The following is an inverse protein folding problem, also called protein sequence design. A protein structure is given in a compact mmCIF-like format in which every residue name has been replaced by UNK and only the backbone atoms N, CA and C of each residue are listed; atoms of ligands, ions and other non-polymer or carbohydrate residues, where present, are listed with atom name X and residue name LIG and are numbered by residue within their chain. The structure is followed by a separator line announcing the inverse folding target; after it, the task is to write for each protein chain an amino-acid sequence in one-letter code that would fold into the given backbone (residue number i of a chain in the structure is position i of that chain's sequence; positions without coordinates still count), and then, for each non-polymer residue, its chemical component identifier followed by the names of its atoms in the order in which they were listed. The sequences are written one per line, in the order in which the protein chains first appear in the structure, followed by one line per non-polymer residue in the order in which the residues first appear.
data_IF_657111308605
#
_entry.id   IF_657111308605
#
_cell.length_a   1.000
_cell.length_b   1.000
_cell.length_c   1.000
_cell.angle_alpha   90.00
_cell.angle_beta   90.00
_cell.angle_gamma   90.00
#
_symmetry.space_group_name_H-M   'P 1'
#
loop_
_entity.id
_entity.type
_entity.pdbx_description
1 polymer ?
#
# COMPACT_ATOMS: atom_id res chain seq x y z
N UNK A 1 32.67 -2.10 45.52
CA UNK A 1 33.05 -3.46 45.61
C UNK A 1 32.27 -4.33 44.42
N UNK A 2 33.28 -4.26 42.87
CA UNK A 2 32.31 -4.76 41.97
C UNK A 2 32.66 -6.58 41.58
N UNK A 3 32.25 -7.57 41.64
CA UNK A 3 32.21 -8.64 41.12
C UNK A 3 31.76 -8.75 40.27
N UNK A 4 32.57 -9.49 39.05
CA UNK A 4 32.51 -9.94 37.62
C UNK A 4 31.79 -11.62 38.04
N UNK A 5 30.88 -11.73 37.59
CA UNK A 5 30.72 -13.26 37.45
C UNK A 5 31.48 -13.87 36.36
N UNK A 6 32.47 -14.60 36.35
CA UNK A 6 32.48 -15.66 35.41
C UNK A 6 31.30 -16.25 34.77
N UNK A 7 30.76 -16.39 33.72
CA UNK A 7 30.05 -17.12 33.03
C UNK A 7 31.32 -18.30 32.19
N UNK A 8 31.77 -19.19 32.44
CA UNK A 8 32.65 -19.88 31.39
C UNK A 8 32.01 -21.42 31.08
N UNK A 9 32.17 -21.52 30.23
CA UNK A 9 31.49 -22.97 29.87
C UNK A 9 32.81 -23.91 30.07
N UNK A 10 32.19 -25.15 31.05
CA UNK A 10 33.39 -26.42 31.16
C UNK A 10 33.43 -26.99 30.12
N UNK A 11 35.17 -27.17 30.61
CA UNK A 11 36.04 -28.20 29.83
C UNK A 11 37.49 -27.56 28.84
N UNK A 12 37.90 -26.43 28.77
CA UNK A 12 38.80 -26.53 27.78
C UNK A 12 39.93 -26.08 28.92
N UNK A 13 40.83 -26.84 29.06
CA UNK A 13 41.93 -26.66 29.77
C UNK A 13 42.81 -25.72 28.99
N UNK A 14 42.73 -24.43 29.69
CA UNK A 14 43.75 -23.45 29.75
C UNK A 14 45.13 -23.47 29.81
N UNK A 15 46.38 -23.66 28.74
CA UNK A 15 47.46 -23.69 28.86
C UNK A 15 48.17 -22.46 28.40
N UNK A 16 48.25 -21.14 29.39
CA UNK A 16 48.56 -20.42 29.41
C UNK A 16 50.47 -20.07 29.08
N UNK A 17 50.39 -20.09 27.45
CA UNK A 17 51.74 -19.93 26.92
C UNK A 17 51.55 -18.12 27.09
N UNK A 18 52.87 -18.28 27.98
CA UNK A 18 53.28 -16.90 28.07
C UNK A 18 54.06 -16.55 27.06
N UNK A 19 53.98 -15.84 25.58
CA UNK A 19 54.75 -15.73 24.50
C UNK A 19 54.45 -14.60 23.98
N UNK A 20 54.95 -13.72 24.47
CA UNK A 20 55.68 -12.09 23.85
C UNK A 20 55.72 -11.04 24.70
N UNK A 21 57.05 -10.85 25.31
CA UNK A 21 57.02 -9.78 26.55
C UNK A 21 57.45 -8.82 25.47
N UNK A 22 56.38 -7.77 25.54
CA UNK A 22 56.35 -6.42 24.79
C UNK A 22 56.61 -5.57 25.81
N UNK A 23 57.26 -4.06 25.71
CA UNK A 23 57.01 -3.38 26.74
C UNK A 23 55.52 -2.34 26.53
N UNK A 24 55.48 -2.31 27.71
CA UNK A 24 53.81 -1.59 27.81
C UNK A 24 53.44 -0.64 26.87
N UNK A 25 54.54 0.55 26.88
CA UNK A 25 55.02 1.40 26.28
C UNK A 25 54.56 1.33 24.64
N UNK A 26 55.14 0.23 24.25
CA UNK A 26 55.14 -0.03 22.49
C UNK A 26 54.02 -0.67 21.94
N UNK A 27 52.48 -1.39 23.29
CA UNK A 27 51.16 -1.84 23.26
C UNK A 27 50.09 -0.40 23.43
N UNK A 28 50.50 0.33 23.78
CA UNK A 28 49.60 1.05 24.16
C UNK A 28 49.24 2.06 23.02
N UNK A 29 49.94 2.43 21.83
CA UNK A 29 49.81 2.60 20.55
C UNK A 29 48.43 1.93 19.99
N UNK A 30 48.86 0.52 19.92
CA UNK A 30 48.10 -0.54 19.25
C UNK A 30 46.67 -0.69 20.04
N UNK A 31 46.72 -0.33 20.99
CA UNK A 31 45.44 -0.69 22.04
C UNK A 31 44.12 0.60 21.88
N UNK A 32 45.17 1.94 21.65
CA UNK A 32 44.47 3.38 21.66
C UNK A 32 43.98 2.91 19.65
N UNK A 33 44.56 2.62 18.66
CA UNK A 33 44.11 1.99 17.86
C UNK A 33 43.22 1.62 17.46
N UNK A 34 43.37 0.51 18.13
CA UNK A 34 41.89 -0.70 18.13
C UNK A 34 40.66 -0.10 18.71
N UNK A 35 40.78 0.41 20.14
CA UNK A 35 39.45 1.24 20.51
C UNK A 35 39.03 2.99 19.70
N UNK A 36 39.57 3.28 18.65
CA UNK A 36 39.77 4.12 17.82
C UNK A 36 38.49 3.26 16.78
N UNK A 37 39.14 2.83 16.09
CA UNK A 37 38.89 1.54 14.99
C UNK A 37 37.18 0.80 15.62
N UNK A 38 37.30 0.36 16.92
CA UNK A 38 36.02 0.06 17.44
C UNK A 38 34.59 0.93 17.20
N UNK A 39 35.45 1.98 17.83
CA UNK A 39 34.33 3.15 18.00
C UNK A 39 34.42 3.59 16.40
N UNK A 40 34.75 3.46 15.90
CA UNK A 40 34.69 4.16 14.66
C UNK A 40 33.56 2.91 13.87
N UNK A 41 33.81 1.70 14.25
CA UNK A 41 33.02 0.90 13.61
C UNK A 41 31.57 0.67 14.37
N UNK A 42 31.60 0.67 15.69
CA UNK A 42 30.05 1.57 15.96
C UNK A 42 28.97 2.37 15.29
N UNK A 43 29.91 3.39 15.12
CA UNK A 43 29.57 4.92 14.58
C UNK A 43 28.77 4.38 13.23
N UNK A 44 30.09 3.38 12.21
CA UNK A 44 29.49 3.62 11.04
C UNK A 44 28.40 2.86 10.72
N UNK A 45 28.33 1.24 11.94
CA UNK A 45 26.96 0.43 11.99
C UNK A 45 25.91 1.21 12.43
N UNK A 46 25.68 2.23 13.78
CA UNK A 46 24.44 3.48 13.74
C UNK A 46 24.03 3.93 12.66
N UNK A 47 25.29 4.93 11.73
CA UNK A 47 24.62 5.37 10.93
C UNK A 47 24.15 4.35 9.36
N UNK A 48 24.85 3.51 9.46
CA UNK A 48 24.07 2.48 8.23
C UNK A 48 22.51 1.76 8.67
N UNK A 49 22.37 2.01 9.77
CA UNK A 49 20.88 1.37 10.51
C UNK A 49 20.13 2.53 10.56
N UNK A 50 20.71 3.71 10.67
CA UNK A 50 19.97 5.01 11.12
C UNK A 50 19.17 5.10 9.01
N UNK A 51 20.26 5.06 8.65
CA UNK A 51 20.06 5.15 6.89
C UNK A 51 19.42 3.72 6.28
N UNK A 52 19.23 2.97 6.52
CA UNK A 52 18.26 1.57 6.33
C UNK A 52 16.87 1.67 6.83
N UNK A 53 16.72 2.16 8.14
CA UNK A 53 15.56 2.55 8.44
C UNK A 53 14.79 3.42 8.33
N UNK A 54 15.51 4.11 7.73
CA UNK A 54 14.81 5.58 6.88
C UNK A 54 14.29 5.04 5.69
N UNK A 55 15.21 4.57 4.54
CA UNK A 55 14.93 4.36 3.55
C UNK A 55 13.46 3.18 3.74
N UNK A 56 13.69 2.00 4.32
CA UNK A 56 12.46 1.19 5.06
C UNK A 56 11.35 1.64 4.91
N UNK A 57 11.28 2.99 6.17
CA UNK A 57 10.15 3.29 6.43
C UNK A 57 9.83 4.25 5.08
N UNK A 58 10.14 4.83 4.28
CA UNK A 58 10.29 5.66 2.50
C UNK A 58 9.29 4.87 2.02
N UNK A 59 9.92 3.26 1.74
CA UNK A 59 9.86 2.41 0.96
C UNK A 59 8.50 1.71 1.61
N UNK A 60 7.89 1.29 2.70
CA UNK A 60 6.73 0.88 3.10
C UNK A 60 5.78 2.09 3.52
N UNK A 61 6.09 3.44 3.23
CA UNK A 61 4.75 4.37 3.14
C UNK A 61 4.56 4.66 1.63
N UNK A 62 5.41 4.25 0.62
CA UNK A 62 5.20 4.18 -0.88
C UNK A 62 4.50 2.98 -0.92
N UNK A 63 4.59 1.75 -0.77
CA UNK A 63 3.50 0.55 -1.24
C UNK A 63 2.62 0.50 -0.43
N UNK A 64 1.97 1.47 0.77
CA UNK A 64 0.86 1.00 1.47
C UNK A 64 0.00 2.49 0.49
N UNK A 65 0.74 3.29 -0.21
CA UNK A 65 0.18 4.34 -0.88
C UNK A 65 -0.43 3.80 -1.97
N UNK A 66 0.48 3.30 -3.02
CA UNK A 66 0.51 2.21 -4.32
C UNK A 66 -0.87 1.11 -3.90
N UNK A 67 -1.05 0.79 -2.82
CA UNK A 67 -2.26 -0.42 -2.39
C UNK A 67 -3.16 0.48 -2.35
N UNK A 68 -3.07 1.80 -1.24
CA UNK A 68 -4.99 2.10 -1.18
C UNK A 68 -4.79 3.07 -2.48
N UNK A 69 -4.42 3.11 -3.92
CA UNK A 69 -4.54 3.59 -5.08
C UNK A 69 -4.98 2.38 -5.91
N UNK A 70 -4.45 1.19 -6.06
CA UNK A 70 -4.85 0.46 -6.64
C UNK A 70 -6.19 -0.57 -5.70
N UNK A 71 -6.72 -0.33 -4.55
CA UNK A 71 -7.51 -0.88 -4.16
C UNK A 71 -8.85 0.23 -4.39
N UNK A 72 -8.82 1.62 -4.87
CA UNK A 72 -9.57 2.41 -4.89
C UNK A 72 -9.62 2.01 -6.48
N UNK A 73 -8.90 2.05 -7.11
CA UNK A 73 -9.01 1.96 -8.76
C UNK A 73 -9.83 0.39 -9.04
N UNK A 74 -9.56 -0.86 -8.31
CA UNK A 74 -10.24 -2.05 -8.44
C UNK A 74 -11.95 -1.50 -7.65
N UNK A 75 -12.05 -0.38 -6.65
CA UNK A 75 -13.68 -0.28 -6.53
C UNK A 75 -14.20 0.82 -7.17
N UNK A 76 -13.59 1.31 -7.76
CA UNK A 76 -13.81 2.29 -9.49
C UNK A 76 -14.28 1.10 -10.17
N UNK A 77 -13.55 0.04 -10.75
CA UNK A 77 -14.11 -0.36 -11.82
C UNK A 77 -14.96 -1.44 -11.48
N UNK A 78 -15.41 -1.89 -9.63
CA UNK A 78 -16.40 -2.87 -9.68
C UNK A 78 -17.47 -1.82 -9.39
N UNK A 79 -17.50 -0.83 -9.26
CA UNK A 79 -18.25 0.09 -9.50
C UNK A 79 -19.13 0.43 -10.57
N UNK A 80 -18.06 0.64 -11.53
CA UNK A 80 -18.92 0.64 -13.07
C UNK A 80 -19.18 -0.37 -13.84
N UNK A 81 -18.50 -1.46 -13.38
CA UNK A 81 -18.63 -2.76 -13.70
C UNK A 81 -20.36 -2.94 -13.63
N UNK A 82 -20.83 -2.78 -11.86
CA UNK A 82 -22.36 -3.48 -11.71
C UNK A 82 -23.33 -2.37 -12.13
N UNK A 83 -22.83 -0.89 -12.53
CA UNK A 83 -23.89 -0.22 -13.28
C UNK A 83 -24.10 -0.12 -15.15
N UNK A 84 -23.06 -0.72 -15.53
CA UNK A 84 -23.07 -0.98 -16.76
C UNK A 84 -23.68 -2.22 -16.91
N UNK A 85 -23.78 -3.72 -16.16
CA UNK A 85 -24.49 -4.65 -15.68
C UNK A 85 -25.97 -4.52 -16.39
N UNK A 86 -26.19 -3.41 -14.89
CA UNK A 86 -27.62 -2.96 -14.93
C UNK A 86 -28.03 -2.28 -16.26
N UNK A 87 -27.78 -1.35 -16.78
CA UNK A 87 -27.58 -0.62 -18.09
C UNK A 87 -28.04 -1.31 -19.35
N UNK A 88 -27.01 -2.44 -19.05
CA UNK A 88 -27.34 -4.13 -20.21
C UNK A 88 -28.68 -4.19 -20.25
N UNK A 89 -28.73 -4.86 -18.95
CA UNK A 89 -30.29 -5.48 -18.73
C UNK A 89 -31.38 -4.54 -18.74
N UNK A 90 -31.53 -3.35 -18.32
CA UNK A 90 -32.12 -2.71 -19.26
C UNK A 90 -32.76 -2.79 -20.69
N UNK A 91 -31.25 -2.21 -21.15
CA UNK A 91 -31.50 -2.50 -22.70
C UNK A 91 -32.19 -3.31 -23.42
N UNK A 92 -31.34 -4.88 -22.40
CA UNK A 92 -31.98 -6.38 -23.16
C UNK A 92 -33.60 -6.16 -23.19
N UNK A 93 -34.24 -5.58 -21.93
CA UNK A 93 -35.25 -5.69 -21.30
C UNK A 93 -36.20 -4.74 -22.09
N UNK A 94 -36.13 -3.42 -23.07
CA UNK A 94 -36.72 -2.82 -23.55
C UNK A 94 -36.71 -3.42 -24.91
N UNK A 95 -35.38 -3.77 -25.60
CA UNK A 95 -35.68 -4.47 -26.95
C UNK A 95 -36.67 -5.59 -27.31
N UNK A 96 -36.37 -6.68 -26.07
CA UNK A 96 -37.27 -7.57 -26.07
C UNK A 96 -39.19 -6.71 -25.68
N UNK A 97 -38.97 -6.15 -24.76
CA UNK A 97 -40.55 -5.56 -25.66
C UNK A 97 -40.66 -5.07 -26.66
N UNK A 98 -39.76 -3.98 -27.48
CA UNK A 98 -40.10 -3.37 -28.69
C UNK A 98 -40.41 -4.69 -29.61
N UNK A 99 -39.68 -6.21 -29.63
CA UNK A 99 -39.73 -7.19 -30.17
C UNK A 99 -40.75 -7.84 -30.14
N UNK A 100 -41.35 -7.97 -28.87
CA UNK A 100 -42.84 -8.56 -28.22
C UNK A 100 -44.25 -7.58 -28.80
N UNK A 101 -43.92 -6.46 -28.99
CA UNK A 101 -44.57 -5.40 -29.79
C UNK A 101 -45.28 -5.52 -30.83
N UNK A 102 -43.96 -5.75 -31.42
CA UNK A 102 -44.07 -5.68 -33.18
C UNK A 102 -44.15 -6.99 -33.50
N UNK A 103 -44.29 -8.03 -32.74
CA UNK A 103 -44.57 -9.36 -33.51
C UNK A 103 -45.99 -9.37 -33.02
N UNK A 104 -46.56 -8.87 -31.96
CA UNK A 104 -48.24 -9.18 -31.61
C UNK A 104 -49.06 -8.56 -32.22
N UNK A 105 -49.87 -8.66 -33.08
CA UNK A 105 -50.91 -8.19 -34.05
C UNK A 105 -52.01 -8.99 -33.90
N UNK A 106 -51.72 -9.94 -33.48
CA UNK A 106 -53.21 -11.24 -34.50
C UNK A 106 -53.57 -12.42 -33.19
N UNK A 107 -52.71 -12.46 -31.55
CA UNK A 107 -53.00 -13.96 -31.25
C UNK A 107 -52.73 -13.81 -29.72
N UNK A 108 -53.59 -13.59 -28.83
CA UNK A 108 -53.48 -14.52 -27.74
C UNK A 108 -52.35 -13.91 -26.52
N UNK A 109 -53.27 -13.01 -25.60
CA UNK A 109 -52.40 -12.00 -24.66
C UNK A 109 -51.80 -13.03 -23.53
N UNK A 110 -52.71 -14.24 -23.11
CA UNK A 110 -52.36 -15.06 -21.83
C UNK A 110 -50.76 -14.79 -21.15
N UNK A 111 -50.26 -15.66 -21.53
CA UNK A 111 -48.79 -15.85 -20.58
C UNK A 111 -47.62 -14.59 -21.55
N UNK A 112 -47.79 -14.36 -22.34
CA UNK A 112 -47.37 -13.02 -23.01
C UNK A 112 -47.41 -11.87 -21.89
N UNK A 113 -48.68 -11.44 -21.89
CA UNK A 113 -49.31 -10.35 -20.99
C UNK A 113 -48.51 -10.45 -19.63
N UNK A 114 -48.57 -11.31 -19.25
CA UNK A 114 -47.49 -11.65 -17.65
C UNK A 114 -46.34 -11.58 -17.71
N UNK A 115 -45.50 -11.59 -18.81
CA UNK A 115 -44.40 -12.03 -19.01
C UNK A 115 -44.00 -10.18 -19.15
N UNK A 116 -44.28 -9.77 -19.96
CA UNK A 116 -44.63 -8.40 -20.49
C UNK A 116 -44.93 -7.55 -18.97
N UNK A 117 -45.97 -7.71 -17.97
CA UNK A 117 -46.01 -7.06 -17.01
C UNK A 117 -44.61 -7.42 -15.48
N UNK A 118 -44.75 -8.30 -15.73
CA UNK A 118 -43.18 -9.07 -15.28
C UNK A 118 -41.91 -8.14 -15.89
N UNK A 119 -41.54 -7.31 -16.98
CA UNK A 119 -40.78 -7.18 -17.59
C UNK A 119 -40.55 -5.44 -17.08
N UNK A 120 -41.53 -4.73 -16.97
CA UNK A 120 -41.80 -3.55 -16.69
C UNK A 120 -42.44 -3.42 -15.64
N UNK A 121 -42.12 -4.45 -14.39
CA UNK A 121 -41.76 -4.13 -13.18
C UNK A 121 -40.43 -4.05 -12.94
N UNK A 122 -39.94 -5.04 -13.85
CA UNK A 122 -38.42 -4.86 -13.66
C UNK A 122 -37.69 -3.92 -14.04
N UNK A 123 -38.01 -3.50 -15.13
CA UNK A 123 -37.35 -2.43 -15.72
C UNK A 123 -37.57 -1.25 -14.88
N UNK A 124 -39.00 -1.18 -13.92
CA UNK A 124 -39.35 0.34 -13.11
C UNK A 124 -38.01 0.11 -12.12
N UNK A 125 -37.85 -1.09 -11.49
CA UNK A 125 -36.84 -1.38 -10.10
C UNK A 125 -35.58 -1.25 -10.92
N UNK A 126 -34.96 -1.67 -12.33
CA UNK A 126 -33.76 -0.39 -12.48
C UNK A 126 -33.43 0.21 -12.82
N UNK A 127 -34.36 1.13 -13.52
CA UNK A 127 -34.20 2.31 -13.97
C UNK A 127 -34.29 3.19 -12.43
N UNK A 128 -34.64 3.16 -11.30
CA UNK A 128 -34.91 3.51 -9.76
C UNK A 128 -33.42 3.58 -9.43
N UNK A 129 -32.55 1.73 -9.80
CA UNK A 129 -31.13 1.83 -9.20
C UNK A 129 -30.05 2.52 -9.87
N UNK A 130 -30.32 3.39 -11.17
CA UNK A 130 -30.14 3.95 -12.01
C UNK A 130 -30.51 5.82 -11.99
N UNK A 131 -31.12 6.12 -11.03
CA UNK A 131 -31.93 7.16 -11.01
C UNK A 131 -29.92 8.12 -10.58
N UNK A 132 -30.00 9.62 -11.30
CA UNK A 132 -28.74 10.21 -11.22
C UNK A 132 -28.72 10.91 -9.82
N UNK A 133 -29.65 10.88 -8.80
CA UNK A 133 -29.43 11.21 -7.21
C UNK A 133 -29.07 10.05 -6.67
N UNK A 134 -29.24 8.98 -6.73
CA UNK A 134 -28.44 7.40 -6.51
C UNK A 134 -27.47 7.20 -6.89
N UNK A 135 -27.33 7.18 -7.78
CA UNK A 135 -25.56 7.35 -8.46
C UNK A 135 -24.82 8.18 -7.73
N UNK A 136 -25.43 9.32 -7.45
CA UNK A 136 -24.50 10.79 -6.99
C UNK A 136 -24.32 10.05 -5.42
N UNK A 137 -25.59 9.55 -4.73
CA UNK A 137 -25.46 9.20 -3.49
C UNK A 137 -24.40 8.42 -3.35
N UNK A 138 -24.41 6.94 -4.02
CA UNK A 138 -23.71 5.55 -3.70
C UNK A 138 -22.18 6.19 -4.48
N UNK A 139 -21.80 7.02 -5.10
CA UNK A 139 -20.07 7.50 -5.42
C UNK A 139 -19.73 8.44 -4.46
N UNK A 140 -20.70 9.63 -3.60
CA UNK A 140 -20.35 10.15 -2.33
C UNK A 140 -20.09 8.74 -1.43
N UNK A 141 -21.01 8.11 -1.09
CA UNK A 141 -21.53 6.74 -0.07
C UNK A 141 -19.66 6.63 0.18
N UNK A 142 -19.18 6.10 -0.94
CA UNK A 142 -17.85 5.04 -1.69
C UNK A 142 -16.84 5.56 -1.44
N UNK A 143 -16.36 6.93 -1.35
CA UNK A 143 -15.82 8.12 -2.18
C UNK A 143 -14.68 7.37 -3.10
N UNK A 144 -15.81 7.13 -4.32
CA UNK A 144 -14.57 6.69 -4.93
C UNK A 144 -13.89 8.04 -6.11
N UNK A 145 -14.95 8.92 -5.93
CA UNK A 145 -14.17 10.01 -6.77
C UNK A 145 -13.99 11.61 -5.95
N UNK A 146 -13.33 11.92 -4.80
CA UNK A 146 -12.83 13.04 -3.75
C UNK A 146 -12.40 13.33 -5.12
N UNK A 147 -12.57 15.01 -4.51
CA UNK A 147 -12.05 16.33 -5.05
C UNK A 147 -10.36 16.27 -5.31
N UNK A 148 -10.11 15.74 -3.45
CA UNK A 148 -8.68 16.44 -3.74
C UNK A 148 -8.12 14.76 -3.56
N UNK A 149 -7.36 14.26 -4.65
CA UNK A 149 -6.54 13.01 -3.89
C UNK A 149 -5.80 13.09 -3.09
N UNK A 150 -5.84 12.66 -1.86
CA UNK A 150 -5.08 12.19 -0.71
C UNK A 150 -4.25 10.98 -1.11
N UNK A 151 -4.32 9.96 -2.12
CA UNK A 151 -3.55 9.23 -2.32
C UNK A 151 -2.11 9.85 -3.95
N UNK A 152 -2.69 11.13 -4.38
CA UNK A 152 -1.79 11.84 -5.47
C UNK A 152 -0.71 12.21 -4.16
N UNK A 153 0.29 11.08 -4.77
CA UNK A 153 1.75 11.58 -3.87
C UNK A 153 2.07 13.00 -4.86
N UNK A 154 2.23 13.93 -3.86
CA UNK A 154 3.17 15.15 -3.41
C UNK A 154 4.36 14.39 -3.34
N UNK A 155 5.50 14.31 -4.60
CA UNK A 155 6.45 14.15 -4.90
C UNK A 155 7.11 14.47 -3.68
N UNK A 156 8.04 13.62 -2.69
CA UNK A 156 9.03 14.41 -1.68
C UNK A 156 10.22 14.44 -2.46
N UNK A 157 9.87 15.30 -3.27
CA UNK A 157 11.41 15.38 -4.62
C UNK A 157 11.80 17.02 -4.05
N UNK A 158 11.07 18.12 -3.15
CA UNK A 158 11.61 19.21 -2.55
C UNK A 158 12.66 19.21 -1.26
N UNK A 159 13.90 19.49 -1.21
CA UNK A 159 14.96 19.28 0.23
C UNK A 159 15.37 18.66 0.42
N UNK A 160 16.37 17.93 -0.63
CA UNK A 160 17.22 17.44 -0.03
C UNK A 160 18.40 18.84 -1.20
N UNK A 161 18.51 20.02 -0.29
CA UNK A 161 19.41 20.82 -0.53
C UNK A 161 20.91 20.39 -0.28
N UNK A 162 21.71 20.37 -1.07
CA UNK A 162 23.21 19.62 -0.71
C UNK A 162 23.57 20.59 0.30
N UNK A 163 23.98 20.24 1.34
CA UNK A 163 24.59 20.87 2.74
C UNK A 163 25.75 21.84 2.05
N UNK A 164 26.16 22.98 1.31
CA UNK A 164 27.02 23.84 1.21
C UNK A 164 28.03 24.36 2.40
N UNK A 165 28.60 23.08 2.81
CA UNK A 165 29.48 23.41 4.29
C UNK A 165 30.56 22.86 4.04
N UNK A 166 31.41 23.74 3.11
CA UNK A 166 32.97 23.39 3.13
C UNK A 166 33.49 24.97 2.92
N UNK A 167 33.41 25.57 3.56
CA UNK A 167 33.95 26.92 3.92
C UNK A 167 34.84 26.39 5.30
N UNK A 168 36.08 26.38 4.56
CA UNK A 168 37.44 25.91 5.95
C UNK A 168 38.55 25.78 5.05
N UNK A 169 38.67 27.13 4.80
CA UNK A 169 40.58 27.66 4.68
C UNK A 169 41.57 27.53 5.68
#
# INVERSE_FOLDING_TARGET
MIRIADQHVRGTRLIWRDGNTRRLENTTGDVADGIVAYLAGIRARREELERFTREWRLSETLRALAQAREEREKRRRDFVSRYTAILAEITELETFLELVQRRNSANGWGELARIVIWVNARLTTLRRQTEPDRIAAALTAEDLFPEIDDLASSSPDILVTPDDGASGS
#
